data_IF_250449038487
#
_entry.id   IF_250449038487
#
_cell.length_a   1.000
_cell.length_b   1.000
_cell.length_c   1.000
_cell.angle_alpha   90.00
_cell.angle_beta   90.00
_cell.angle_gamma   90.00
#
_symmetry.space_group_name_H-M   'P 1'
#
loop_
_entity.id
_entity.type
_entity.pdbx_description
1 polymer ?
#
# COMPACT_ATOMS: atom_id res chain seq x y z
N UNK A 1 -46.22 -9.16 30.96
CA UNK A 1 -47.70 -8.84 31.12
C UNK A 1 -46.99 -7.55 30.77
N UNK A 2 -47.73 -6.79 29.55
CA UNK A 2 -47.42 -5.40 29.02
C UNK A 2 -47.47 -5.54 27.86
N UNK A 3 -48.59 -4.64 27.81
CA UNK A 3 -49.89 -3.92 26.67
C UNK A 3 -49.07 -2.60 26.08
N UNK A 4 -49.56 -2.49 25.15
CA UNK A 4 -50.08 -1.16 24.61
C UNK A 4 -48.94 -0.23 24.39
N UNK A 5 -49.21 0.64 23.79
CA UNK A 5 -49.76 1.58 22.77
C UNK A 5 -49.64 1.80 21.28
N UNK A 6 -50.40 1.82 20.52
CA UNK A 6 -49.92 2.11 18.92
C UNK A 6 -51.13 3.33 19.00
N UNK A 7 -50.16 5.05 18.51
CA UNK A 7 -51.28 5.85 18.07
C UNK A 7 -50.64 6.07 16.85
N UNK A 8 -51.93 6.28 16.16
CA UNK A 8 -51.91 7.06 14.67
C UNK A 8 -52.37 8.57 14.92
N UNK A 9 -52.35 9.44 13.88
CA UNK A 9 -52.47 10.75 13.94
C UNK A 9 -52.91 11.05 12.81
N UNK A 10 -53.64 11.83 12.55
CA UNK A 10 -54.01 12.39 10.83
C UNK A 10 -52.98 13.68 10.67
N UNK A 11 -52.56 13.57 9.71
CA UNK A 11 -52.95 14.37 8.15
C UNK A 11 -53.97 15.76 8.50
N UNK A 12 -53.18 16.79 7.80
CA UNK A 12 -54.03 18.21 7.99
C UNK A 12 -53.39 18.08 6.65
N UNK A 13 -54.37 18.73 5.51
CA UNK A 13 -54.23 19.54 4.21
C UNK A 13 -54.15 20.96 3.58
N UNK A 14 -53.22 21.01 2.94
CA UNK A 14 -53.28 22.57 2.45
C UNK A 14 -52.58 22.55 1.07
N UNK A 15 -53.53 23.09 0.18
CA UNK A 15 -53.11 23.56 -0.64
C UNK A 15 -53.38 24.89 -1.26
N UNK A 16 -52.49 25.88 -1.68
CA UNK A 16 -52.57 27.31 -2.48
C UNK A 16 -53.23 27.36 -3.76
N UNK A 17 -53.41 28.32 -4.30
CA UNK A 17 -54.16 28.37 -5.69
C UNK A 17 -52.86 28.01 -7.62
N UNK A 18 -53.37 27.82 -8.17
CA UNK A 18 -53.33 27.77 -9.77
C UNK A 18 -52.36 28.91 -9.88
N UNK A 19 -51.61 29.37 -10.78
CA UNK A 19 -51.72 30.44 -11.60
C UNK A 19 -51.24 30.33 -13.55
N UNK A 20 -51.36 31.08 -14.10
CA UNK A 20 -50.65 30.81 -15.31
C UNK A 20 -50.67 31.89 -16.23
N UNK A 21 -49.22 31.91 -17.44
CA UNK A 21 -48.61 30.76 -18.16
C UNK A 21 -47.31 31.07 -17.48
N UNK A 22 -46.19 31.57 -18.45
CA UNK A 22 -46.19 31.34 -19.81
C UNK A 22 -44.74 30.21 -20.39
N UNK A 23 -44.53 30.27 -21.81
CA UNK A 23 -43.76 29.25 -22.43
C UNK A 23 -42.12 29.25 -22.52
N UNK A 24 -41.39 28.54 -22.21
CA UNK A 24 -39.86 29.04 -22.36
C UNK A 24 -39.10 28.04 -22.99
N UNK A 25 -38.32 27.69 -24.02
CA UNK A 25 -37.51 26.74 -24.76
C UNK A 25 -36.54 26.31 -24.18
N UNK A 26 -35.66 25.13 -24.66
CA UNK A 26 -34.86 24.49 -23.83
C UNK A 26 -34.51 23.78 -22.81
N UNK A 27 -34.11 22.86 -22.54
CA UNK A 27 -33.11 22.23 -23.34
C UNK A 27 -33.57 20.45 -22.74
N UNK A 28 -32.49 19.24 -23.15
CA UNK A 28 -32.93 18.18 -23.02
C UNK A 28 -32.31 17.71 -21.57
N UNK A 29 -32.24 17.18 -20.81
CA UNK A 29 -31.78 17.29 -19.36
C UNK A 29 -30.32 16.36 -20.03
N UNK A 30 -29.07 16.63 -19.25
CA UNK A 30 -27.89 16.25 -19.78
C UNK A 30 -27.72 15.34 -19.26
N UNK A 31 -26.96 14.41 -20.22
CA UNK A 31 -26.40 13.12 -20.05
C UNK A 31 -25.51 12.88 -18.96
N UNK A 32 -26.13 11.90 -17.86
CA UNK A 32 -25.23 11.50 -16.73
C UNK A 32 -23.97 10.85 -17.56
N UNK A 33 -22.88 11.66 -17.66
CA UNK A 33 -21.26 11.32 -18.08
C UNK A 33 -20.90 9.91 -17.81
N UNK A 34 -21.08 8.78 -18.63
CA UNK A 34 -20.36 7.45 -18.22
C UNK A 34 -19.38 7.72 -17.98
N UNK A 35 -18.77 7.85 -16.78
CA UNK A 35 -17.24 7.47 -16.67
C UNK A 35 -16.30 6.61 -18.11
N UNK A 36 -16.19 6.94 -19.32
CA UNK A 36 -15.16 6.55 -19.69
C UNK A 36 -13.34 6.74 -19.12
N UNK A 37 -13.64 5.98 -18.04
CA UNK A 37 -12.14 5.87 -17.45
C UNK A 37 -11.32 5.22 -18.45
N UNK A 38 -10.44 5.69 -18.96
CA UNK A 38 -9.64 5.35 -19.91
C UNK A 38 -8.83 4.09 -19.80
N UNK A 39 -8.33 3.48 -20.89
CA UNK A 39 -7.98 2.03 -20.94
C UNK A 39 -6.76 2.01 -19.82
N UNK A 40 -5.75 2.58 -20.22
CA UNK A 40 -4.82 3.32 -19.10
C UNK A 40 -4.84 3.50 -18.05
N UNK A 41 -5.79 4.52 -17.63
CA UNK A 41 -6.26 4.49 -15.77
C UNK A 41 -6.69 3.78 -15.28
N UNK A 42 -7.61 2.64 -15.97
CA UNK A 42 -7.81 1.57 -15.09
C UNK A 42 -7.05 0.33 -15.23
N UNK A 43 -5.97 0.36 -15.81
CA UNK A 43 -4.58 -0.39 -15.76
C UNK A 43 -3.49 -0.11 -14.57
N UNK A 44 -3.62 1.33 -14.55
CA UNK A 44 -2.58 2.58 -13.86
C UNK A 44 -3.31 1.60 -12.57
N UNK A 45 -4.51 1.94 -12.16
CA UNK A 45 -5.22 1.57 -10.72
C UNK A 45 -5.02 -0.03 -10.70
N UNK A 46 -5.39 -0.71 -11.81
CA UNK A 46 -5.45 -2.42 -11.43
C UNK A 46 -4.08 -2.63 -10.28
N UNK A 47 -2.97 -2.06 -11.37
CA UNK A 47 -1.37 -2.22 -11.11
C UNK A 47 -1.01 -1.35 -9.64
N UNK A 48 -1.44 -0.76 -9.24
CA UNK A 48 -1.18 0.36 -7.83
C UNK A 48 -2.20 -0.65 -7.11
N UNK A 49 -3.57 -1.18 -6.65
CA UNK A 49 -3.72 -2.24 -6.25
C UNK A 49 -3.07 -3.39 -6.30
N UNK A 50 -2.90 -4.01 -7.15
CA UNK A 50 -2.06 -5.08 -7.00
C UNK A 50 -0.40 -5.04 -6.73
N UNK A 51 -0.10 -3.71 -6.35
CA UNK A 51 1.33 -3.82 -5.43
C UNK A 51 0.65 -3.47 -4.15
N UNK A 52 0.12 -2.37 -3.60
CA UNK A 52 -0.93 -2.23 -2.34
C UNK A 52 -1.10 -3.66 -1.70
N UNK A 53 -1.92 -5.02 -2.38
CA UNK A 53 -1.72 -6.12 -1.94
C UNK A 53 -0.69 -6.79 -1.82
N UNK A 54 0.45 -6.66 -2.68
CA UNK A 54 2.09 -7.49 -2.53
C UNK A 54 2.76 -6.93 -0.78
N UNK A 55 2.65 -5.23 -0.91
CA UNK A 55 3.23 -4.63 0.31
C UNK A 55 2.44 -5.17 1.55
N UNK A 56 0.84 -5.49 1.09
CA UNK A 56 0.25 -6.05 2.38
C UNK A 56 0.74 -7.13 2.96
N UNK A 57 1.06 -8.12 1.98
CA UNK A 57 1.47 -9.38 2.45
C UNK A 57 2.64 -9.21 2.60
N UNK A 58 3.71 -8.64 2.29
CA UNK A 58 5.16 -8.21 2.93
C UNK A 58 4.78 -7.79 4.17
N UNK A 59 3.91 -6.74 4.97
CA UNK A 59 3.99 -6.43 5.58
C UNK A 59 3.28 -7.37 6.48
N UNK A 60 2.20 -8.29 6.49
CA UNK A 60 1.67 -8.91 7.67
C UNK A 60 2.75 -10.43 8.04
N UNK A 61 3.41 -10.25 6.85
CA UNK A 61 4.67 -11.73 7.06
C UNK A 61 5.94 -10.78 7.95
N UNK A 62 6.04 -10.03 7.73
CA UNK A 62 7.41 -9.21 8.45
C UNK A 62 6.84 -8.46 9.55
N UNK A 63 5.69 -8.00 9.85
CA UNK A 63 5.04 -7.96 11.32
C UNK A 63 5.34 -8.77 12.62
N UNK A 64 5.34 -10.39 12.45
CA UNK A 64 6.09 -11.04 13.32
C UNK A 64 7.63 -11.03 13.86
N UNK A 65 7.84 -11.28 14.46
CA UNK A 65 9.25 -10.63 15.42
C UNK A 65 9.97 -12.38 15.07
N UNK A 66 9.36 -13.22 14.99
CA UNK A 66 10.20 -14.86 14.80
C UNK A 66 10.37 -14.54 13.09
N UNK A 67 9.91 -14.13 12.08
CA UNK A 67 9.74 -13.82 10.80
C UNK A 67 10.70 -13.01 10.40
N UNK A 68 10.87 -12.10 11.28
CA UNK A 68 12.51 -10.86 11.01
C UNK A 68 13.45 -11.90 11.51
N UNK A 69 13.54 -12.60 12.74
CA UNK A 69 14.46 -13.29 13.39
C UNK A 69 15.11 -14.60 12.13
N UNK A 70 14.34 -15.07 11.73
CA UNK A 70 14.48 -16.36 10.67
C UNK A 70 15.09 -15.40 9.66
N UNK A 71 14.57 -14.44 8.92
CA UNK A 71 15.30 -13.33 7.68
C UNK A 71 16.81 -13.02 8.40
N UNK A 72 16.56 -12.66 9.79
CA UNK A 72 18.17 -12.20 10.16
C UNK A 72 19.05 -13.57 10.00
N UNK A 73 19.04 -14.32 10.29
CA UNK A 73 19.52 -15.50 10.39
C UNK A 73 20.14 -16.47 9.19
N UNK A 74 18.74 -16.21 7.85
CA UNK A 74 19.21 -16.51 6.58
C UNK A 74 19.73 -15.69 5.96
N UNK A 75 19.25 -14.17 6.20
CA UNK A 75 20.77 -13.23 5.23
C UNK A 75 21.62 -12.77 5.41
N UNK A 76 22.75 -13.45 4.16
CA UNK A 76 23.57 -12.62 4.60
C UNK A 76 23.83 -10.88 4.16
N UNK A 77 24.94 -10.33 4.90
CA UNK A 77 24.78 -8.74 4.81
C UNK A 77 24.32 -7.92 3.53
N UNK A 78 24.70 -8.59 2.68
CA UNK A 78 24.86 -8.11 1.58
C UNK A 78 23.37 -8.21 0.65
N UNK A 79 22.91 -9.52 1.36
CA UNK A 79 21.37 -9.52 0.51
C UNK A 79 20.50 -9.09 1.48
N UNK A 80 20.38 -8.70 2.75
CA UNK A 80 19.80 -7.88 3.19
C UNK A 80 19.93 -6.32 2.94
N UNK A 81 20.77 -5.74 2.73
CA UNK A 81 21.38 -4.52 2.31
C UNK A 81 20.49 -4.45 0.72
N UNK A 82 20.82 -5.37 -0.20
CA UNK A 82 20.21 -5.04 -1.58
C UNK A 82 18.82 -5.46 -1.47
N UNK A 83 18.01 -5.75 -0.36
CA UNK A 83 16.75 -6.08 -0.37
C UNK A 83 15.86 -4.36 0.69
N UNK A 84 16.91 -3.93 1.90
CA UNK A 84 16.90 -2.51 2.13
C UNK A 84 16.42 -1.43 1.15
N UNK A 85 17.79 -2.12 0.44
CA UNK A 85 17.72 -0.37 -1.06
C UNK A 85 16.81 -0.38 -1.66
N UNK A 86 15.84 -1.74 -2.41
CA UNK A 86 14.78 -2.36 -3.02
C UNK A 86 13.32 -1.23 -2.31
N UNK A 87 13.55 -1.63 -0.90
CA UNK A 87 12.54 -0.86 0.25
C UNK A 87 12.59 0.01 0.02
N UNK A 88 13.83 0.84 0.36
CA UNK A 88 13.28 2.21 0.31
C UNK A 88 13.16 2.35 -1.15
N UNK A 89 13.84 1.70 -2.18
CA UNK A 89 13.20 2.83 -3.74
C UNK A 89 11.38 2.63 -3.70
N UNK A 90 11.19 1.72 -3.01
CA UNK A 90 9.49 1.76 -3.23
C UNK A 90 8.99 2.77 -1.90
N UNK A 91 10.15 2.91 -1.14
CA UNK A 91 9.18 4.36 0.13
C UNK A 91 9.16 5.25 -1.08
N UNK A 92 10.08 5.88 -1.90
CA UNK A 92 10.54 7.05 -2.44
C UNK A 92 9.54 7.21 -3.07
N UNK A 93 9.33 6.59 -4.03
CA UNK A 93 8.91 6.48 -5.33
C UNK A 93 7.13 6.63 -5.12
N UNK A 94 6.67 6.05 -3.79
CA UNK A 94 5.13 6.53 -3.09
C UNK A 94 5.38 7.81 -2.26
N UNK A 95 6.34 8.28 -1.30
CA UNK A 95 6.34 9.30 -0.84
C UNK A 95 6.86 10.99 -1.70
N UNK A 96 7.47 10.82 -2.54
CA UNK A 96 7.39 11.83 -3.74
C UNK A 96 6.39 11.93 -4.68
N UNK A 97 5.21 10.82 -5.01
CA UNK A 97 4.08 10.60 -5.48
C UNK A 97 3.06 11.34 -4.54
N UNK A 98 2.82 11.03 -3.27
CA UNK A 98 1.77 11.60 -2.57
C UNK A 98 1.35 13.32 -1.96
N UNK A 99 0.83 13.67 -2.43
CA UNK A 99 0.74 15.37 -1.62
C UNK A 99 0.86 15.78 -0.48
N UNK A 100 1.66 16.32 0.33
CA UNK A 100 1.59 16.43 1.37
C UNK A 100 2.50 15.94 2.44
N UNK A 101 3.13 14.88 2.06
CA UNK A 101 4.27 13.57 2.61
C UNK A 101 5.56 14.13 2.43
N UNK A 102 6.19 14.06 3.66
CA UNK A 102 7.45 14.46 3.43
C UNK A 102 8.52 13.49 3.17
N UNK A 103 8.90 13.07 2.53
CA UNK A 103 10.09 12.40 1.61
C UNK A 103 10.84 11.89 3.14
N UNK A 104 11.33 10.48 3.49
CA UNK A 104 11.94 9.89 4.22
C UNK A 104 13.43 10.31 3.78
N UNK A 105 14.75 10.47 4.34
CA UNK A 105 15.88 10.50 4.13
C UNK A 105 16.20 9.11 3.58
N UNK A 106 17.18 8.58 3.29
CA UNK A 106 17.30 7.08 3.00
C UNK A 106 18.64 6.70 4.69
N UNK A 107 18.47 5.89 4.81
CA UNK A 107 19.09 5.54 5.82
C UNK A 107 20.49 5.30 5.65
N UNK A 108 21.83 5.86 5.98
CA UNK A 108 23.14 5.24 5.59
C UNK A 108 23.81 4.51 6.21
N UNK A 109 23.66 3.07 5.67
CA UNK A 109 23.16 1.91 6.49
C UNK A 109 25.09 1.28 6.69
N UNK A 110 25.60 0.64 7.95
CA UNK A 110 26.72 0.67 7.91
C UNK A 110 27.51 -0.20 6.99
N UNK A 111 28.29 1.00 6.69
CA UNK A 111 29.13 0.24 5.55
C UNK A 111 29.59 -1.37 5.19
N UNK A 112 29.09 -1.86 4.16
CA UNK A 112 29.39 -3.53 3.94
C UNK A 112 30.47 -3.63 3.94
N UNK A 113 31.56 -2.58 3.62
CA UNK A 113 32.87 -3.24 3.43
C UNK A 113 33.94 -2.87 4.72
N UNK A 114 33.04 -3.03 5.53
CA UNK A 114 33.66 -3.39 7.18
C UNK A 114 33.26 -4.55 7.96
N UNK A 115 32.27 -5.16 7.35
CA UNK A 115 32.03 -6.49 7.19
C UNK A 115 33.25 -7.56 8.10
N UNK A 116 34.31 -7.49 7.19
CA UNK A 116 35.17 -8.35 7.32
C UNK A 116 36.14 -8.01 8.74
N UNK A 117 35.84 -6.80 9.58
CA UNK A 117 36.56 -6.75 10.73
C UNK A 117 35.58 -7.25 12.04
N UNK A 118 34.22 -7.08 11.55
CA UNK A 118 33.05 -7.70 12.22
C UNK A 118 32.67 -8.85 13.13
N UNK A 119 32.66 -9.08 14.75
CA UNK A 119 32.53 -10.54 14.76
C UNK A 119 31.00 -11.03 14.38
N UNK A 120 30.96 -12.53 14.81
CA UNK A 120 29.67 -12.81 14.71
C UNK A 120 28.19 -12.26 14.96
N UNK A 121 28.43 -12.00 15.95
CA UNK A 121 27.11 -11.44 16.68
C UNK A 121 27.16 -10.31 16.56
N UNK A 122 27.95 -8.73 15.91
CA UNK A 122 28.38 -7.97 15.37
C UNK A 122 27.38 -8.08 13.71
N UNK A 123 27.66 -9.23 13.39
CA UNK A 123 27.02 -9.26 12.01
C UNK A 123 25.81 -9.69 11.95
N UNK A 124 25.14 -10.19 13.06
CA UNK A 124 23.89 -10.98 13.05
C UNK A 124 23.20 -9.38 13.64
N UNK A 125 23.50 -8.96 14.34
CA UNK A 125 23.16 -7.35 14.77
C UNK A 125 22.99 -6.72 13.51
N UNK A 126 23.81 -6.45 12.87
CA UNK A 126 23.90 -5.15 11.77
C UNK A 126 22.40 -6.01 10.67
N UNK A 127 22.62 -7.28 10.33
CA UNK A 127 21.56 -7.52 9.31
C UNK A 127 19.90 -7.80 10.30
N UNK A 128 20.30 -7.66 11.71
CA UNK A 128 18.69 -7.41 12.91
C UNK A 128 18.62 -5.84 12.48
N UNK A 129 18.77 -5.05 11.97
CA UNK A 129 18.34 -3.69 12.27
C UNK A 129 18.28 -3.41 10.10
N UNK A 130 19.15 -4.17 9.80
CA UNK A 130 18.74 -4.22 7.54
C UNK A 130 17.62 -4.59 7.76
N UNK A 131 17.11 -5.43 8.91
CA UNK A 131 15.53 -6.38 8.52
C UNK A 131 14.60 -5.14 9.24
N UNK A 132 14.77 -4.71 9.96
CA UNK A 132 14.17 -3.71 10.78
C UNK A 132 13.68 -2.29 10.10
N UNK A 133 15.15 -1.79 9.11
CA UNK A 133 14.84 -1.11 8.21
C UNK A 133 14.00 -1.34 6.93
N UNK A 134 14.37 -2.63 6.36
CA UNK A 134 13.29 -3.13 5.23
C UNK A 134 11.96 -3.36 5.94
N UNK A 135 11.33 -3.56 7.07
CA UNK A 135 9.89 -3.82 7.87
C UNK A 135 9.32 -2.46 7.84
N UNK A 136 10.17 -1.28 8.16
CA UNK A 136 9.93 -0.02 8.77
C UNK A 136 9.43 0.34 6.75
N UNK A 137 10.26 0.47 5.84
CA UNK A 137 9.85 0.90 4.45
C UNK A 137 8.85 0.33 4.11
N UNK A 138 8.46 -1.30 4.20
CA UNK A 138 7.34 -1.80 3.56
C UNK A 138 6.24 -1.16 4.20
N UNK A 139 6.27 -0.97 5.59
CA UNK A 139 4.79 -0.61 6.69
C UNK A 139 4.69 0.57 5.65
N UNK A 140 6.07 1.33 5.84
CA UNK A 140 5.35 2.85 5.23
C UNK A 140 4.68 2.64 4.19
N UNK A 141 5.34 2.72 3.11
CA UNK A 141 5.10 2.60 1.91
C UNK A 141 3.56 1.63 1.66
N UNK A 142 3.12 0.58 2.34
CA UNK A 142 1.46 0.53 2.13
C UNK A 142 0.80 1.30 3.01
N UNK A 143 1.10 1.77 4.00
CA UNK A 143 0.14 2.81 5.14
C UNK A 143 -0.08 4.14 4.48
N UNK A 144 0.92 4.68 3.24
CA UNK A 144 1.11 5.42 2.22
C UNK A 144 0.33 5.32 1.13
N UNK A 145 0.46 4.21 0.16
CA UNK A 145 -0.30 4.06 -0.35
C UNK A 145 -1.78 3.40 -0.41
N UNK A 146 -1.78 2.63 0.48
CA UNK A 146 -3.13 2.25 0.41
C UNK A 146 -4.56 3.00 1.05
N UNK A 147 -3.84 4.24 1.68
CA UNK A 147 -4.56 5.84 1.53
C UNK A 147 -5.57 6.35 0.05
N UNK A 148 -7.06 6.36 -0.39
CA UNK A 148 -7.41 6.69 -1.18
C UNK A 148 -6.66 7.95 -1.76
N UNK A 149 -6.77 9.30 -1.15
CA UNK A 149 -6.01 10.65 -1.63
C UNK A 149 -5.31 9.93 -2.43
N UNK A 150 -4.01 9.17 -1.58
CA UNK A 150 -2.75 9.12 -1.88
C UNK A 150 -2.75 7.89 -3.28
N UNK A 151 -3.74 7.25 -3.20
CA UNK A 151 -4.11 6.14 -4.56
C UNK A 151 -4.37 7.13 -5.63
N UNK A 152 -5.03 8.62 -5.36
CA UNK A 152 -5.50 9.19 -6.68
C UNK A 152 -4.39 10.00 -6.97
N UNK A 153 -3.29 10.46 -6.15
CA UNK A 153 -2.32 11.28 -6.66
C UNK A 153 -1.14 10.54 -7.23
N UNK A 154 -1.03 9.64 -6.78
CA UNK A 154 -0.45 8.52 -7.35
C UNK A 154 -0.65 7.80 -9.12
N UNK A 155 -1.98 7.65 -9.21
CA UNK A 155 -2.71 7.47 -10.27
C UNK A 155 -2.33 8.40 -11.59
N UNK A 156 -2.60 9.98 -11.23
CA UNK A 156 -2.34 11.18 -11.91
C UNK A 156 -1.06 11.20 -12.06
N UNK A 157 0.25 10.44 -12.03
CA UNK A 157 1.41 10.98 -11.38
C UNK A 157 2.67 9.90 -12.24
N UNK A 158 1.61 9.24 -12.59
CA UNK A 158 2.36 7.59 -12.79
C UNK A 158 1.82 7.64 -14.64
N UNK A 159 2.73 6.94 -15.06
CA UNK A 159 2.53 6.54 -16.46
C UNK A 159 2.57 4.98 -16.40
N UNK A 160 1.88 4.23 -17.08
CA UNK A 160 1.48 2.81 -17.27
C UNK A 160 2.77 2.14 -17.19
N UNK A 161 3.78 2.46 -17.50
CA UNK A 161 5.15 1.60 -17.27
C UNK A 161 5.66 2.29 -16.05
N UNK A 162 5.65 3.51 -15.73
CA UNK A 162 5.99 3.36 -13.91
C UNK A 162 5.70 2.61 -12.82
N UNK A 163 4.06 2.50 -13.11
CA UNK A 163 3.24 2.00 -12.16
C UNK A 163 3.49 0.29 -11.90
N UNK A 164 3.81 -0.07 -13.45
CA UNK A 164 4.04 -1.38 -13.92
C UNK A 164 5.47 -2.23 -13.26
N UNK A 165 6.35 -0.88 -13.29
CA UNK A 165 7.78 -1.35 -12.55
C UNK A 165 7.63 -0.82 -11.19
N UNK A 166 6.81 -0.05 -10.99
CA UNK A 166 6.57 -0.61 -9.22
C UNK A 166 5.76 -1.54 -8.51
N UNK A 167 4.92 -1.98 -9.33
CA UNK A 167 4.03 -3.41 -9.11
C UNK A 167 5.48 -4.53 -9.45
N UNK A 168 6.23 -4.83 -10.39
CA UNK A 168 7.00 -5.77 -10.20
C UNK A 168 8.42 -5.55 -9.25
N UNK A 169 8.72 -4.40 -8.24
CA UNK A 169 9.11 -4.15 -7.47
C UNK A 169 8.86 -4.65 -5.96
N UNK A 170 7.33 -4.46 -6.12
CA UNK A 170 6.71 -4.62 -4.83
C UNK A 170 6.51 -6.40 -4.86
N UNK A 171 6.37 -7.00 -5.61
CA UNK A 171 6.24 -8.38 -6.08
C UNK A 171 7.69 -9.27 -5.69
N UNK A 172 8.87 -8.58 -6.13
CA UNK A 172 10.01 -8.71 -5.73
C UNK A 172 10.26 -8.96 -4.29
N UNK A 173 9.90 -7.67 -4.27
CA UNK A 173 10.09 -7.91 -2.92
C UNK A 173 9.38 -8.87 -1.88
N UNK A 174 8.22 -8.94 -2.30
CA UNK A 174 7.47 -9.96 -1.31
C UNK A 174 8.07 -11.39 -1.37
N UNK A 175 8.24 -11.75 -2.38
CA UNK A 175 9.04 -13.27 -2.71
C UNK A 175 10.29 -13.29 -2.00
N UNK A 176 11.29 -12.24 -2.25
CA UNK A 176 12.39 -12.08 -1.12
C UNK A 176 12.34 -12.06 0.26
N UNK A 177 11.28 -11.83 1.12
CA UNK A 177 10.65 -11.65 2.13
C UNK A 177 10.08 -12.76 2.08
N UNK A 178 9.15 -13.44 1.78
CA UNK A 178 8.87 -14.96 1.83
C UNK A 178 9.79 -15.71 2.13
N UNK A 179 10.85 -15.76 0.80
CA UNK A 179 12.03 -16.81 0.75
C UNK A 179 12.76 -16.89 2.37
N UNK A 180 13.33 -15.43 2.81
CA UNK A 180 13.95 -15.32 4.04
C UNK A 180 13.18 -15.79 4.75
N UNK A 181 12.02 -15.46 5.15
CA UNK A 181 10.87 -16.14 6.34
C UNK A 181 10.75 -17.29 6.22
N UNK A 182 10.62 -17.95 4.90
CA UNK A 182 10.78 -19.60 5.55
C UNK A 182 11.38 -20.20 6.31
N UNK A 183 11.09 -21.04 7.26
CA UNK A 183 11.82 -22.20 7.99
C UNK A 183 12.58 -23.10 7.18
N UNK A 184 13.75 -23.35 7.39
CA UNK A 184 13.86 -24.87 6.71
C UNK A 184 12.91 -25.99 7.44
N UNK A 185 12.54 -26.69 6.22
CA UNK A 185 11.35 -28.02 6.22
C UNK A 185 12.27 -28.73 7.09
N UNK A 186 11.22 -29.12 8.31
CA UNK A 186 12.01 -30.05 9.47
C UNK A 186 13.09 -31.21 8.98
N UNK A 187 13.86 -31.20 9.18
CA UNK A 187 15.23 -31.99 8.64
C UNK A 187 14.93 -33.34 8.41
N UNK A 188 14.60 -33.81 7.33
CA UNK A 188 13.84 -35.09 6.39
C UNK A 188 14.36 -36.06 7.47
N UNK A 189 13.74 -36.57 8.78
CA UNK A 189 14.14 -37.80 9.38
C UNK A 189 13.83 -39.11 8.81
N UNK A 190 15.22 -39.28 8.46
CA UNK A 190 15.57 -40.68 7.19
C UNK A 190 17.44 -41.26 7.65
#
# INVERSE_FOLDING_TARGET
MGLETVMIGEVELHMPDVNEEEPTNKAPPESKGSSDESPDEADIKSMLESSVWSLHKSKEVLKTVTNRRMMQLHSSVLAANGLKERCESIRLFVEERCKGVQVSRTSDTTDVSKVGSMTGAKIEALVGSIVGEVWDCVKRAHELASKRKNKEEVGRKCSTESIGAFRKACWGIHETIKEGCRQPEDKQLC
#
